data_IF_186101254346
#
_entry.id   IF_186101254346
#
_cell.length_a   1.000
_cell.length_b   1.000
_cell.length_c   1.000
_cell.angle_alpha   90.00
_cell.angle_beta   90.00
_cell.angle_gamma   90.00
#
_symmetry.space_group_name_H-M   'P 1'
#
loop_
_entity.id
_entity.type
_entity.pdbx_description
1 polymer ?
#
# COMPACT_ATOMS: atom_id res chain seq x y z
N UNK A 1 -18.37 -7.10 2.47
CA UNK A 1 -16.84 -6.79 2.91
C UNK A 1 -16.00 -8.26 1.92
N UNK A 2 -16.33 -9.04 3.05
CA UNK A 2 -15.66 -10.47 2.33
C UNK A 2 -15.73 -10.54 1.01
N UNK A 3 -17.15 -10.72 -0.11
CA UNK A 3 -17.67 -10.21 -1.25
C UNK A 3 -17.35 -9.42 -2.13
N UNK A 4 -17.31 -8.39 -1.77
CA UNK A 4 -16.59 -7.16 -2.41
C UNK A 4 -14.98 -6.95 -2.41
N UNK A 5 -14.77 -5.82 -3.57
CA UNK A 5 -13.60 -5.19 -4.12
C UNK A 5 -13.54 -3.88 -3.93
N UNK A 6 -12.15 -3.53 -3.61
CA UNK A 6 -11.95 -2.38 -3.17
C UNK A 6 -10.53 -1.23 -3.55
N UNK A 7 -10.77 0.17 -4.11
CA UNK A 7 -9.15 0.79 -4.28
C UNK A 7 -9.55 1.64 -2.95
N UNK A 8 -8.29 1.59 -2.74
CA UNK A 8 -8.13 3.08 -1.47
C UNK A 8 -6.89 3.61 -1.78
N UNK A 9 -7.00 5.08 -1.73
CA UNK A 9 -5.76 5.78 -1.91
C UNK A 9 -5.49 6.40 -0.51
N UNK A 10 -4.03 5.91 0.28
CA UNK A 10 -4.09 6.10 1.80
C UNK A 10 -3.00 6.83 1.72
N UNK A 11 -3.04 7.98 2.45
CA UNK A 11 -1.78 8.62 3.17
C UNK A 11 -1.06 8.22 4.29
N UNK A 12 0.35 8.09 4.60
CA UNK A 12 1.06 7.27 5.84
C UNK A 12 2.08 8.51 5.84
N UNK A 13 2.64 8.62 6.95
CA UNK A 13 3.78 9.28 7.17
C UNK A 13 4.87 8.20 7.28
N UNK A 14 5.90 8.33 6.21
CA UNK A 14 6.65 7.99 6.53
C UNK A 14 8.41 8.37 6.73
N UNK A 15 9.30 7.67 7.23
CA UNK A 15 10.54 8.53 7.66
C UNK A 15 10.53 8.56 9.73
N UNK A 16 12.21 8.62 9.71
CA UNK A 16 12.48 9.12 11.30
C UNK A 16 12.23 10.20 12.30
N UNK A 17 12.78 11.11 13.15
CA UNK A 17 12.48 11.58 13.77
C UNK A 17 12.74 13.28 12.86
N UNK A 18 13.75 13.11 12.22
CA UNK A 18 14.39 13.91 11.53
C UNK A 18 13.69 14.21 10.11
N UNK A 19 12.71 13.23 9.48
CA UNK A 19 12.21 13.48 8.35
C UNK A 19 11.39 12.60 8.03
N UNK A 20 10.01 12.93 8.81
CA UNK A 20 8.74 12.81 8.51
C UNK A 20 8.47 13.10 7.17
N UNK A 21 7.99 12.10 6.05
CA UNK A 21 7.32 12.98 4.67
C UNK A 21 6.18 12.14 4.34
N UNK A 22 5.37 13.31 4.29
CA UNK A 22 3.78 12.41 3.56
C UNK A 22 4.18 11.39 2.39
N UNK A 23 3.82 10.08 2.04
CA UNK A 23 3.58 9.56 1.19
C UNK A 23 2.70 9.08 0.63
N UNK A 24 2.09 8.34 -0.10
CA UNK A 24 1.07 7.86 -0.43
C UNK A 24 1.13 6.36 -1.24
N UNK A 25 -0.32 5.24 -0.58
CA UNK A 25 -0.14 4.22 -0.92
C UNK A 25 -1.41 3.91 -1.86
N UNK A 26 -1.45 3.46 -2.61
CA UNK A 26 -2.56 2.52 -3.62
C UNK A 26 -3.02 1.33 -2.96
N UNK A 27 -3.93 1.16 -2.21
CA UNK A 27 -4.49 -0.36 -2.07
C UNK A 27 -5.12 -0.69 -2.72
N UNK A 28 -5.41 -2.11 -3.39
CA UNK A 28 -6.45 -3.38 -3.30
C UNK A 28 -6.82 -3.90 -3.10
N UNK A 29 -8.40 -3.46 -2.07
CA UNK A 29 -8.88 -4.67 -1.17
C UNK A 29 -9.45 -5.89 -2.24
N UNK A 30 -9.19 -7.20 -1.58
CA UNK A 30 -10.13 -8.14 -2.61
C UNK A 30 -10.72 -8.71 -1.47
N UNK A 31 -11.51 -9.22 -1.16
CA UNK A 31 -12.27 -10.15 0.09
C UNK A 31 -11.91 -11.60 -0.17
N UNK A 32 -11.99 -12.15 0.72
CA UNK A 32 -12.11 -13.61 0.59
C UNK A 32 -13.06 -14.54 -0.17
N UNK A 33 -14.23 -13.94 0.11
CA UNK A 33 -15.19 -14.35 -0.52
C UNK A 33 -15.58 -13.59 -2.07
N UNK A 34 -14.54 -13.18 -2.44
CA UNK A 34 -14.99 -12.22 -3.81
C UNK A 34 -14.76 -13.79 -5.36
N UNK A 35 -15.81 -13.40 -6.10
CA UNK A 35 -15.79 -14.46 -6.86
C UNK A 35 -14.74 -14.26 -7.87
N UNK A 36 -14.48 -15.66 -8.30
CA UNK A 36 -13.60 -15.94 -9.67
C UNK A 36 -13.49 -14.77 -11.05
N UNK A 37 -14.87 -14.29 -11.30
CA UNK A 37 -15.00 -12.95 -12.04
C UNK A 37 -14.73 -11.87 -11.70
N UNK A 38 -15.62 -11.51 -10.25
CA UNK A 38 -14.96 -10.39 -9.73
C UNK A 38 -13.74 -10.49 -9.52
N UNK A 39 -12.82 -11.09 -9.41
CA UNK A 39 -11.03 -11.66 -8.87
C UNK A 39 -10.53 -11.03 -10.21
N UNK A 40 -11.34 -11.90 -11.20
CA UNK A 40 -10.57 -11.40 -12.89
C UNK A 40 -10.39 -9.80 -13.25
N UNK A 41 -11.44 -9.26 -12.95
CA UNK A 41 -11.56 -7.93 -13.50
C UNK A 41 -10.91 -6.76 -12.23
N UNK A 42 -10.13 -7.57 -10.98
CA UNK A 42 -9.72 -6.52 -10.56
C UNK A 42 -8.29 -6.14 -11.00
N UNK A 43 -7.62 -6.67 -11.89
CA UNK A 43 -6.08 -6.40 -12.86
C UNK A 43 -6.70 -4.96 -13.67
N UNK A 44 -7.55 -5.27 -14.38
CA UNK A 44 -8.67 -4.21 -15.45
C UNK A 44 -8.56 -2.99 -14.68
N UNK A 45 -9.83 -2.95 -14.06
CA UNK A 45 -10.10 -2.39 -13.12
C UNK A 45 -9.05 -1.26 -12.64
N UNK A 46 -7.71 -2.06 -11.61
CA UNK A 46 -6.85 -1.52 -10.98
C UNK A 46 -5.55 -0.82 -12.04
N UNK A 47 -5.65 -1.16 -13.68
CA UNK A 47 -4.89 -0.60 -14.81
C UNK A 47 -5.67 1.13 -15.01
N UNK A 48 -6.73 0.81 -14.98
CA UNK A 48 -7.92 2.26 -15.17
C UNK A 48 -7.27 3.02 -13.72
N UNK A 49 -7.79 2.57 -12.56
CA UNK A 49 -7.67 3.71 -11.67
C UNK A 49 -5.62 4.26 -11.87
N UNK A 50 -5.12 3.17 -11.94
CA UNK A 50 -3.70 3.82 -11.98
C UNK A 50 -3.62 4.82 -13.04
N UNK A 51 -4.21 4.84 -14.01
CA UNK A 51 -4.09 6.37 -14.93
C UNK A 51 -4.93 7.31 -14.49
N UNK A 52 -5.57 7.26 -13.56
CA UNK A 52 -5.64 8.48 -12.51
C UNK A 52 -4.68 8.98 -11.38
N UNK A 53 -4.61 7.74 -10.39
CA UNK A 53 -3.72 8.41 -9.64
C UNK A 53 -2.35 7.19 -10.03
N UNK A 54 -1.33 8.23 -10.36
CA UNK A 54 -0.12 8.15 -10.79
C UNK A 54 1.14 8.36 -9.47
N UNK A 55 1.03 9.38 -8.56
CA UNK A 55 1.63 9.24 -7.82
C UNK A 55 1.46 8.80 -6.44
N UNK A 56 2.21 7.56 -6.18
CA UNK A 56 2.35 6.52 -4.59
C UNK A 56 3.89 6.19 -4.63
N UNK A 57 3.77 6.12 -3.61
CA UNK A 57 5.62 5.24 -3.19
C UNK A 57 5.21 3.36 -3.41
N UNK A 58 3.92 2.72 -3.00
CA UNK A 58 3.67 1.69 -2.88
C UNK A 58 2.92 0.94 -3.66
N UNK A 59 1.97 0.10 -4.18
CA UNK A 59 0.75 -0.37 -4.74
C UNK A 59 0.68 -2.01 -3.57
N UNK A 60 -0.30 -2.01 -2.64
CA UNK A 60 -0.74 -3.14 -2.39
C UNK A 60 -1.73 -3.91 -2.26
N UNK A 61 -1.82 -5.35 -2.55
CA UNK A 61 -3.11 -5.96 -2.68
C UNK A 61 -3.60 -6.46 -1.55
N UNK A 62 -4.28 -6.03 -0.67
CA UNK A 62 -4.72 -6.60 0.52
C UNK A 62 -6.08 -7.67 0.36
N UNK A 63 -5.75 -8.78 1.01
CA UNK A 63 -6.66 -9.99 1.63
C UNK A 63 -7.08 -10.35 2.84
N UNK A 64 -6.87 -9.73 3.72
CA UNK A 64 -6.60 -9.43 5.43
C UNK A 64 -6.96 -8.34 5.78
N UNK A 65 -8.07 -8.21 6.72
CA UNK A 65 -8.07 -6.98 7.37
C UNK A 65 -7.03 -6.54 8.71
N UNK A 66 -6.71 -7.10 9.12
CA UNK A 66 -5.11 -7.64 9.93
C UNK A 66 -4.05 -6.43 9.27
N UNK A 67 -4.06 -6.81 7.67
CA UNK A 67 -2.59 -6.30 6.80
C UNK A 67 -3.26 -4.69 6.63
N UNK A 68 -4.46 -3.96 7.25
CA UNK A 68 -4.90 -2.70 7.28
C UNK A 68 -4.22 -2.27 8.28
N UNK A 69 -3.46 -1.76 9.00
CA UNK A 69 -2.57 -1.56 9.83
C UNK A 69 -1.57 -0.58 9.32
N UNK A 70 -1.35 0.97 10.54
CA UNK A 70 -0.55 1.94 10.21
C UNK A 70 1.01 1.64 10.02
N UNK A 71 1.24 0.68 10.82
CA UNK A 71 2.13 -0.07 10.86
C UNK A 71 2.69 -0.85 9.76
N UNK A 72 2.07 -1.93 9.76
CA UNK A 72 2.23 -2.67 7.93
C UNK A 72 2.34 -1.67 6.71
N UNK A 73 1.59 -0.93 6.68
CA UNK A 73 2.07 -0.07 5.53
C UNK A 73 2.68 0.97 5.60
N UNK A 74 3.28 1.50 6.86
CA UNK A 74 4.51 1.93 6.86
C UNK A 74 5.66 1.07 6.58
N UNK A 75 5.94 0.20 7.22
CA UNK A 75 6.89 -0.90 6.78
C UNK A 75 7.12 -1.20 5.29
N UNK A 76 5.86 -1.22 4.91
CA UNK A 76 5.74 -1.55 2.79
C UNK A 76 6.20 -0.41 2.28
N UNK A 77 6.47 1.35 3.22
CA UNK A 77 6.53 2.29 2.49
C UNK A 77 8.08 2.70 2.83
N UNK A 78 8.21 2.03 4.00
CA UNK A 78 9.91 2.36 3.96
C UNK A 78 10.39 1.46 3.67
N UNK A 79 10.40 0.21 3.40
CA UNK A 79 11.04 -0.73 2.34
C UNK A 79 11.36 -0.59 1.10
N UNK A 80 10.56 0.28 0.28
CA UNK A 80 10.55 0.77 -1.33
C UNK A 80 11.26 2.23 -1.16
N UNK A 81 11.64 2.99 0.42
CA UNK A 81 11.97 4.46 0.16
C UNK A 81 13.56 3.87 0.32
N UNK A 82 14.37 2.74 0.59
CA UNK A 82 15.34 2.73 0.86
C UNK A 82 16.47 3.59 1.74
N UNK A 83 15.53 4.79 2.30
CA UNK A 83 16.56 5.54 3.39
C UNK A 83 16.71 4.65 4.43
N UNK A 84 17.06 3.48 5.19
CA UNK A 84 17.96 3.22 6.08
C UNK A 84 19.50 3.91 6.19
N UNK A 85 19.03 5.30 6.27
CA UNK A 85 20.49 5.45 7.45
C UNK A 85 20.89 5.25 8.58
N UNK A 86 21.56 3.85 8.37
CA UNK A 86 21.85 3.22 9.73
C UNK A 86 23.03 4.23 9.93
N UNK A 87 23.16 5.02 11.54
CA UNK A 87 24.41 5.53 11.62
C UNK A 87 25.22 4.47 12.65
N UNK A 88 25.72 3.90 11.55
CA UNK A 88 26.83 3.24 11.34
C UNK A 88 28.08 3.97 11.69
N UNK A 89 27.70 4.33 12.94
CA UNK A 89 29.39 4.03 13.93
C UNK A 89 30.40 2.54 14.00
N UNK A 90 31.03 2.30 12.81
CA UNK A 90 32.16 1.90 13.37
C UNK A 90 33.04 2.11 13.90
N UNK A 91 33.14 1.39 15.81
CA UNK A 91 34.33 1.72 16.13
C UNK A 91 35.68 0.69 15.30
#
# INVERSE_FOLDING_TARGET
MDDERAFAFVRVFAGDEMSKRKKFVLLTWVGPSVSTLKRARVSIDKALVKQVVQNFAVELQIESPDELTDDFLRAAVDKVGGANYGTGTRI
#
